data_IF_260639170007
#
_entry.id   IF_260639170007
#
_cell.length_a   1.000
_cell.length_b   1.000
_cell.length_c   1.000
_cell.angle_alpha   90.00
_cell.angle_beta   90.00
_cell.angle_gamma   90.00
#
_symmetry.space_group_name_H-M   'P 1'
#
loop_
_entity.id
_entity.type
_entity.pdbx_description
1 polymer ?
#
# COMPACT_ATOMS: atom_id res chain seq x y z
N UNK A 1 -54.26 -14.30 50.97
CA UNK A 1 -53.95 -13.54 49.94
C UNK A 1 -52.58 -14.04 49.33
N UNK A 2 -52.01 -14.34 48.18
CA UNK A 2 -51.07 -15.31 46.89
C UNK A 2 -50.70 -13.98 46.33
N UNK A 3 -49.53 -13.15 46.57
CA UNK A 3 -49.35 -12.02 45.93
C UNK A 3 -48.33 -12.64 44.31
N UNK A 4 -48.74 -12.27 43.58
CA UNK A 4 -48.39 -13.16 42.01
C UNK A 4 -46.80 -12.21 42.08
N UNK A 5 -46.06 -13.19 42.31
CA UNK A 5 -44.31 -12.82 41.31
C UNK A 5 -44.15 -12.16 40.00
N UNK A 6 -43.88 -11.10 39.75
CA UNK A 6 -43.90 -10.49 38.38
C UNK A 6 -42.64 -11.15 38.01
N UNK A 7 -42.79 -11.77 36.80
CA UNK A 7 -41.66 -12.44 35.99
C UNK A 7 -40.38 -10.99 35.37
N UNK A 8 -39.57 -11.03 35.57
CA UNK A 8 -38.94 -9.76 35.09
C UNK A 8 -38.83 -9.88 33.65
N UNK A 9 -38.50 -8.59 32.80
CA UNK A 9 -38.80 -8.07 31.75
C UNK A 9 -37.71 -9.14 30.41
N UNK A 10 -37.88 -10.23 29.85
CA UNK A 10 -37.21 -10.71 28.82
C UNK A 10 -37.03 -9.90 27.55
N UNK A 11 -37.81 -9.19 27.15
CA UNK A 11 -37.67 -8.56 25.79
C UNK A 11 -36.63 -7.30 25.74
N UNK A 12 -35.81 -7.28 26.75
CA UNK A 12 -34.40 -6.44 26.49
C UNK A 12 -33.50 -7.49 26.36
N UNK A 13 -33.65 -8.78 27.16
CA UNK A 13 -32.15 -9.13 26.91
C UNK A 13 -32.18 -9.78 25.85
N UNK A 14 -33.21 -10.29 24.91
CA UNK A 14 -33.01 -10.58 23.31
C UNK A 14 -32.60 -9.96 22.44
N UNK A 15 -32.41 -8.52 23.00
CA UNK A 15 -32.39 -7.61 21.92
C UNK A 15 -30.61 -7.38 22.04
N UNK A 16 -30.24 -7.36 23.16
CA UNK A 16 -29.07 -7.39 24.00
C UNK A 16 -27.84 -8.45 23.34
N UNK A 17 -28.38 -10.18 23.27
CA UNK A 17 -28.24 -10.96 22.70
C UNK A 17 -27.75 -10.46 21.41
N UNK A 18 -29.30 -10.08 20.55
CA UNK A 18 -28.90 -9.85 19.30
C UNK A 18 -28.06 -9.48 18.66
N UNK A 19 -27.80 -8.20 18.77
CA UNK A 19 -26.96 -6.88 18.98
C UNK A 19 -25.28 -7.16 19.11
N UNK A 20 -25.03 -8.24 20.37
CA UNK A 20 -23.46 -9.10 20.51
C UNK A 20 -23.77 -10.10 19.08
N UNK A 21 -24.70 -10.92 19.09
CA UNK A 21 -24.39 -11.52 17.56
C UNK A 21 -24.07 -11.04 16.47
N UNK A 22 -24.96 -9.94 16.24
CA UNK A 22 -24.73 -9.38 15.19
C UNK A 22 -23.76 -8.45 15.03
N UNK A 23 -23.23 -8.09 15.84
CA UNK A 23 -21.61 -7.40 15.79
C UNK A 23 -20.52 -8.25 15.97
N UNK A 24 -20.28 -9.20 16.56
CA UNK A 24 -19.44 -10.27 16.44
C UNK A 24 -19.31 -10.68 15.15
N UNK A 25 -20.82 -11.13 14.26
CA UNK A 25 -20.71 -11.81 13.22
C UNK A 25 -20.10 -10.64 12.07
N UNK A 26 -20.38 -9.73 12.28
CA UNK A 26 -19.72 -8.23 11.26
C UNK A 26 -18.21 -8.43 11.51
N UNK A 27 -18.10 -8.35 12.88
CA UNK A 27 -16.27 -8.31 13.03
C UNK A 27 -15.63 -9.88 12.48
N UNK A 28 -16.59 -11.09 12.58
CA UNK A 28 -15.81 -11.85 12.09
C UNK A 28 -15.73 -11.99 10.61
N UNK A 29 -17.16 -11.13 9.84
CA UNK A 29 -17.06 -10.87 8.45
C UNK A 29 -16.10 -10.55 7.85
N UNK A 30 -15.43 -8.84 8.56
CA UNK A 30 -14.66 -7.95 7.94
C UNK A 30 -13.50 -8.47 8.62
N UNK A 31 -13.21 -9.24 9.54
CA UNK A 31 -11.87 -10.24 9.66
C UNK A 31 -11.52 -10.91 8.35
N UNK A 32 -12.65 -11.95 7.97
CA UNK A 32 -12.13 -13.04 7.64
C UNK A 32 -12.13 -12.35 5.60
N UNK A 33 -12.91 -10.85 5.31
CA UNK A 33 -12.70 -10.30 4.13
C UNK A 33 -11.63 -9.62 4.18
N UNK A 34 -10.42 -8.69 5.63
CA UNK A 34 -9.37 -8.25 5.30
C UNK A 34 -8.22 -9.28 5.16
N UNK A 35 -8.41 -10.26 6.10
CA UNK A 35 -7.20 -11.33 6.52
C UNK A 35 -7.44 -12.06 4.93
N UNK A 36 -8.16 -12.68 4.37
CA UNK A 36 -8.49 -13.42 3.17
C UNK A 36 -7.76 -12.38 1.88
N UNK A 37 -8.10 -10.93 1.90
CA UNK A 37 -7.49 -10.18 0.63
C UNK A 37 -6.02 -9.81 0.65
N UNK A 38 -5.75 -9.86 2.36
CA UNK A 38 -4.64 -9.43 2.39
C UNK A 38 -3.50 -10.97 1.89
N UNK A 39 -3.93 -12.12 2.38
CA UNK A 39 -3.51 -13.44 2.00
C UNK A 39 -3.16 -13.20 0.11
N UNK A 40 -4.60 -13.19 -0.52
CA UNK A 40 -4.54 -12.89 -1.86
C UNK A 40 -3.93 -12.43 -2.27
N UNK A 41 -3.27 -11.23 -1.51
CA UNK A 41 -2.69 -9.93 -2.06
C UNK A 41 -0.79 -10.32 -2.17
N UNK A 42 -1.12 -10.70 -0.91
CA UNK A 42 0.68 -11.19 -0.55
C UNK A 42 1.26 -12.69 -1.87
N UNK A 43 -0.07 -13.29 -2.21
CA UNK A 43 0.46 -14.67 -3.21
C UNK A 43 0.34 -14.03 -4.16
N UNK A 44 -0.33 -13.30 -4.58
CA UNK A 44 -0.16 -12.68 -6.03
C UNK A 44 1.27 -11.72 -6.28
N UNK A 45 1.97 -10.67 -5.33
CA UNK A 45 2.84 -10.05 -4.92
C UNK A 45 4.08 -11.32 -5.22
N UNK A 46 3.83 -11.69 -4.21
CA UNK A 46 5.27 -13.22 -4.81
C UNK A 46 5.35 -13.63 -5.70
N UNK A 47 4.53 -14.07 -5.81
CA UNK A 47 4.33 -14.49 -7.55
C UNK A 47 5.11 -13.62 -8.80
N UNK A 48 4.03 -12.96 -8.54
CA UNK A 48 4.90 -11.14 -9.56
C UNK A 48 6.37 -11.00 -9.36
N UNK A 49 6.74 -11.17 -8.01
CA UNK A 49 7.95 -10.50 -8.03
C UNK A 49 9.13 -11.57 -8.27
N UNK A 50 8.31 -13.01 -7.87
CA UNK A 50 9.80 -14.23 -8.34
C UNK A 50 9.53 -14.36 -9.66
N UNK A 51 8.62 -14.80 -10.34
CA UNK A 51 8.48 -14.23 -11.89
C UNK A 51 9.01 -13.13 -13.01
N UNK A 52 8.66 -12.22 -12.20
CA UNK A 52 9.70 -10.71 -12.71
C UNK A 52 10.95 -10.60 -12.45
N UNK A 53 11.41 -11.50 -11.43
CA UNK A 53 12.65 -10.86 -10.66
C UNK A 53 13.63 -12.31 -11.46
N UNK A 54 12.83 -13.16 -11.79
CA UNK A 54 13.65 -14.96 -12.50
C UNK A 54 13.73 -14.55 -14.20
N UNK A 55 12.77 -13.86 -14.69
CA UNK A 55 13.02 -13.51 -16.13
C UNK A 55 13.74 -12.29 -16.13
N UNK A 56 14.09 -11.33 -15.45
CA UNK A 56 14.98 -10.02 -15.57
C UNK A 56 16.18 -10.67 -15.19
N UNK A 57 16.93 -11.69 -14.71
CA UNK A 57 18.02 -12.57 -14.25
C UNK A 57 18.62 -13.00 -15.52
N UNK A 58 17.34 -13.53 -16.75
CA UNK A 58 18.13 -14.46 -17.44
C UNK A 58 18.37 -12.96 -18.80
N UNK A 59 17.36 -11.62 -18.53
CA UNK A 59 17.75 -10.25 -19.61
C UNK A 59 18.97 -10.38 -19.74
N UNK A 60 19.43 -10.18 -20.96
CA UNK A 60 20.88 -10.45 -21.62
C UNK A 60 21.24 -8.33 -21.67
N UNK A 61 21.13 -7.89 -20.57
CA UNK A 61 21.75 -6.81 -20.12
C UNK A 61 23.31 -5.90 -19.44
N UNK A 62 23.56 -5.14 -20.24
CA UNK A 62 25.23 -4.96 -19.64
C UNK A 62 25.56 -4.84 -18.38
N UNK A 63 26.66 -5.24 -18.02
CA UNK A 63 27.03 -5.63 -16.85
C UNK A 63 26.95 -4.33 -15.60
N UNK A 64 27.17 -3.18 -16.06
CA UNK A 64 27.57 -1.71 -15.58
C UNK A 64 26.52 -0.82 -16.03
N UNK A 65 25.40 -1.33 -16.46
CA UNK A 65 24.04 -0.19 -17.14
C UNK A 65 24.89 0.75 -18.60
N UNK A 66 24.27 1.24 -18.86
CA UNK A 66 23.85 2.19 -20.03
C UNK A 66 24.62 3.36 -19.83
N UNK A 67 26.61 3.84 -19.85
CA UNK A 67 26.67 5.29 -19.14
C UNK A 67 25.63 6.10 -19.78
N UNK A 68 25.19 6.65 -21.06
CA UNK A 68 24.34 7.44 -21.53
C UNK A 68 22.80 7.57 -20.87
N UNK A 69 22.40 6.45 -19.75
CA UNK A 69 21.28 6.36 -19.19
C UNK A 69 21.55 7.33 -17.94
N UNK A 70 20.71 8.31 -17.65
CA UNK A 70 20.43 8.66 -15.85
C UNK A 70 19.80 7.82 -15.13
N UNK A 71 19.42 6.62 -15.54
CA UNK A 71 18.68 6.11 -14.77
C UNK A 71 19.82 4.88 -14.35
N UNK A 72 18.92 3.98 -13.11
CA UNK A 72 19.46 3.24 -12.70
C UNK A 72 20.21 2.06 -13.45
N UNK A 73 21.42 0.99 -13.37
CA UNK A 73 21.38 -0.64 -14.21
C UNK A 73 19.89 -1.24 -13.78
N UNK A 74 19.22 -1.16 -12.90
CA UNK A 74 18.17 -2.04 -12.99
C UNK A 74 16.77 -1.37 -13.59
N UNK A 75 16.75 -0.36 -13.62
CA UNK A 75 15.61 0.25 -14.12
C UNK A 75 15.52 0.60 -15.86
N UNK A 76 16.65 0.70 -16.26
CA UNK A 76 16.99 0.28 -17.71
C UNK A 76 16.73 -1.21 -18.40
N UNK A 77 17.41 -1.99 -17.31
CA UNK A 77 17.21 -3.37 -17.86
C UNK A 77 15.62 -3.39 -17.56
N UNK A 78 14.59 -3.20 -16.21
CA UNK A 78 13.36 -3.27 -16.13
C UNK A 78 12.91 -2.63 -17.58
N UNK A 79 12.99 -1.57 -18.03
CA UNK A 79 12.39 -0.82 -19.04
C UNK A 79 12.41 -1.67 -20.45
N UNK A 80 13.94 -1.59 -20.83
CA UNK A 80 14.26 -2.63 -21.62
C UNK A 80 13.79 -4.07 -21.86
N UNK A 81 13.55 -5.00 -20.86
CA UNK A 81 13.38 -6.34 -21.00
C UNK A 81 11.29 -6.04 -21.42
N UNK A 82 11.27 -5.02 -21.36
CA UNK A 82 9.66 -4.77 -21.39
C UNK A 82 8.95 -5.85 -20.68
N UNK A 83 9.48 -6.51 -19.29
CA UNK A 83 8.57 -7.29 -18.47
C UNK A 83 7.54 -6.40 -17.58
N UNK A 84 7.97 -5.26 -17.48
CA UNK A 84 7.07 -4.46 -16.73
C UNK A 84 6.88 -2.93 -17.45
N UNK A 85 6.13 -2.21 -17.65
CA UNK A 85 5.41 -1.37 -18.18
C UNK A 85 4.74 -0.08 -17.16
N UNK A 86 5.21 0.68 -16.40
CA UNK A 86 4.82 1.78 -15.74
C UNK A 86 3.36 2.11 -15.86
N UNK A 87 3.24 2.81 -17.13
CA UNK A 87 2.33 3.27 -17.48
C UNK A 87 0.82 2.51 -17.88
N UNK A 88 1.54 1.20 -18.01
CA UNK A 88 0.35 0.35 -17.68
C UNK A 88 0.00 -0.18 -16.17
N UNK A 89 0.37 0.60 -15.26
CA UNK A 89 -0.09 0.55 -13.76
C UNK A 89 -1.94 1.38 -14.11
N UNK A 90 -2.20 2.41 -14.80
CA UNK A 90 -3.70 2.33 -15.31
C UNK A 90 -4.08 2.23 -16.37
N UNK A 91 -4.92 1.55 -16.68
CA UNK A 91 -5.85 1.01 -17.60
C UNK A 91 -7.23 0.91 -18.28
N UNK A 92 -7.55 1.04 -19.56
CA UNK A 92 -9.15 1.12 -19.67
C UNK A 92 -9.96 -0.07 -19.45
N UNK A 93 -11.01 0.07 -18.78
CA UNK A 93 -11.87 -0.73 -18.67
C UNK A 93 -12.03 -2.41 -19.70
N UNK A 94 -11.76 -3.02 -19.59
CA UNK A 94 -12.12 -4.09 -20.57
C UNK A 94 -10.64 -4.49 -21.07
N UNK A 95 -9.63 -3.79 -20.62
CA UNK A 95 -8.27 -4.05 -21.06
C UNK A 95 -7.69 -5.73 -21.08
N UNK A 96 -7.68 -6.56 -21.08
CA UNK A 96 -7.02 -8.16 -21.34
C UNK A 96 -5.98 -8.26 -20.68
N UNK A 97 -5.93 -8.64 -19.52
CA UNK A 97 -4.55 -9.16 -18.53
C UNK A 97 -3.78 -9.36 -19.84
N UNK A 98 -4.02 -10.32 -20.83
CA UNK A 98 -3.02 -11.43 -21.37
C UNK A 98 -2.50 -10.39 -22.82
N UNK A 99 -2.27 -9.17 -22.86
CA UNK A 99 -1.87 -8.40 -23.45
C UNK A 99 -0.76 -7.34 -23.16
N UNK A 100 -1.04 -7.37 -21.53
CA UNK A 100 -0.14 -6.42 -20.69
C UNK A 100 1.28 -7.60 -20.45
N UNK A 101 2.52 -6.61 -20.10
CA UNK A 101 3.59 -7.17 -20.07
C UNK A 101 4.00 -7.83 -18.34
N UNK A 102 4.55 -8.90 -18.52
CA UNK A 102 4.35 -10.20 -17.44
C UNK A 102 4.12 -9.70 -16.12
N UNK A 103 4.89 -8.60 -15.64
CA UNK A 103 4.84 -8.56 -13.96
C UNK A 103 3.50 -7.45 -14.38
N UNK A 104 3.13 -7.03 -14.62
CA UNK A 104 1.93 -6.29 -14.91
C UNK A 104 0.08 -7.04 -15.09
N UNK A 105 0.58 -8.09 -16.09
CA UNK A 105 -0.22 -9.37 -16.25
C UNK A 105 -0.71 -9.99 -14.76
N UNK A 106 0.81 -10.30 -13.99
CA UNK A 106 0.61 -10.82 -12.82
C UNK A 106 -0.31 -9.73 -11.87
N UNK A 107 0.27 -9.07 -11.60
CA UNK A 107 -0.59 -7.52 -10.82
C UNK A 107 -1.74 -7.54 -11.22
N UNK A 108 -2.69 -7.65 -12.87
CA UNK A 108 -3.26 -7.11 -13.04
C UNK A 108 -4.94 -7.82 -11.96
N UNK A 109 -4.78 -9.23 -11.51
CA UNK A 109 -6.24 -9.35 -10.03
C UNK A 109 -5.98 -8.44 -9.01
N UNK A 110 -4.69 -7.63 -8.72
CA UNK A 110 -4.64 -6.50 -7.73
C UNK A 110 -5.10 -5.02 -7.84
N UNK A 111 -5.45 -4.89 -9.68
CA UNK A 111 -5.89 -3.71 -10.01
C UNK A 111 -7.13 -3.72 -9.38
N UNK A 112 -7.59 -2.11 -9.13
CA UNK A 112 -9.30 -1.96 -8.23
C UNK A 112 -9.82 -0.89 -9.14
N UNK A 113 -11.23 -0.61 -9.57
CA UNK A 113 -11.90 0.34 -10.27
C UNK A 113 -12.09 1.51 -9.60
N UNK A 114 -11.32 2.31 -10.41
CA UNK A 114 -11.36 4.12 -9.88
C UNK A 114 -12.34 4.84 -10.61
N UNK A 115 -13.46 5.35 -9.82
CA UNK A 115 -14.76 5.92 -10.48
C UNK A 115 -14.51 7.40 -10.83
N UNK A 116 -13.74 7.79 -10.08
CA UNK A 116 -12.97 9.18 -10.32
C UNK A 116 -12.56 9.37 -11.62
N UNK A 117 -11.91 8.65 -12.45
CA UNK A 117 -10.84 8.62 -13.62
C UNK A 117 -11.88 7.72 -14.54
N UNK A 118 -12.36 6.41 -13.88
CA UNK A 118 -13.35 5.79 -14.61
C UNK A 118 -12.29 4.77 -15.65
N UNK A 119 -11.16 4.58 -14.64
CA UNK A 119 -10.03 3.58 -15.31
C UNK A 119 -10.07 1.89 -13.93
N UNK A 120 -9.55 0.97 -14.69
CA UNK A 120 -9.10 0.51 -14.03
C UNK A 120 -7.17 0.84 -13.64
N UNK A 121 -7.12 0.81 -12.22
CA UNK A 121 -5.90 0.91 -11.65
C UNK A 121 -5.04 -0.03 -10.79
N UNK A 122 -3.85 0.21 -10.48
CA UNK A 122 -2.84 -0.38 -9.30
C UNK A 122 -3.59 0.66 -8.10
N UNK A 123 -3.62 -0.02 -6.71
CA UNK A 123 -3.82 0.99 -5.78
C UNK A 123 -3.01 1.68 -5.11
N UNK A 124 -2.74 2.99 -5.22
CA UNK A 124 -1.76 4.19 -4.72
C UNK A 124 -2.27 5.72 -4.89
N UNK A 125 -1.08 6.67 -4.93
CA UNK A 125 -1.19 7.96 -5.57
C UNK A 125 -1.45 7.71 -6.83
N UNK A 126 -2.54 8.38 -7.11
CA UNK A 126 -2.38 8.94 -8.55
C UNK A 126 -0.89 9.69 -9.34
N UNK A 127 -0.32 9.56 -10.14
CA UNK A 127 0.99 10.74 -10.25
C UNK A 127 0.73 10.61 -11.97
N UNK A 128 1.17 11.92 -12.74
CA UNK A 128 2.22 11.98 -14.00
C UNK A 128 3.39 11.98 -13.52
N UNK A 129 3.87 10.73 -14.79
CA UNK A 129 5.64 10.58 -14.71
C UNK A 129 6.31 11.92 -15.66
N UNK A 130 7.89 11.10 -15.83
CA UNK A 130 8.52 12.34 -16.42
C UNK A 130 7.98 12.83 -18.06
N UNK A 131 7.61 11.10 -18.84
CA UNK A 131 6.68 11.38 -20.26
C UNK A 131 5.39 12.12 -20.52
N UNK A 132 4.59 11.82 -19.27
CA UNK A 132 3.00 12.59 -18.96
C UNK A 132 2.78 11.83 -19.11
N UNK A 133 2.69 10.86 -19.19
CA UNK A 133 1.57 9.31 -18.66
C UNK A 133 0.88 9.29 -17.23
N UNK A 134 0.25 8.48 -16.96
CA UNK A 134 -0.85 8.36 -15.74
C UNK A 134 0.16 6.82 -14.92
N UNK A 135 0.53 7.41 -13.89
CA UNK A 135 0.80 5.97 -12.84
C UNK A 135 0.51 5.81 -11.60
N UNK A 136 1.30 4.92 -10.76
CA UNK A 136 0.75 5.38 -8.81
C UNK A 136 1.81 4.95 -8.27
N UNK A 137 1.88 5.93 -7.43
CA UNK A 137 3.46 5.64 -6.29
C UNK A 137 2.46 5.41 -5.04
N UNK A 138 3.31 5.01 -4.08
CA UNK A 138 2.88 4.22 -2.90
C UNK A 138 3.70 5.34 -1.70
N UNK A 139 2.42 6.14 -1.73
CA UNK A 139 3.12 7.11 -0.10
C UNK A 139 3.22 6.05 1.02
N UNK A 140 4.32 6.05 1.39
CA UNK A 140 4.51 5.30 3.14
C UNK A 140 4.35 6.86 4.32
N UNK A 141 3.50 6.18 5.22
CA UNK A 141 3.85 6.56 6.58
C UNK A 141 4.59 6.12 7.49
N UNK A 142 5.64 6.86 8.06
CA UNK A 142 6.68 6.06 8.48
C UNK A 142 6.65 6.32 9.93
N UNK A 143 7.01 5.23 10.79
CA UNK A 143 7.00 5.52 12.21
C UNK A 143 8.38 5.84 12.57
N UNK A 144 8.42 6.89 13.90
CA UNK A 144 9.63 7.33 14.55
C UNK A 144 10.07 6.57 15.14
N UNK A 145 11.35 6.73 15.51
CA UNK A 145 12.13 5.72 16.29
C UNK A 145 11.70 5.14 17.40
N UNK A 146 10.50 5.11 18.03
CA UNK A 146 9.73 4.58 19.28
C UNK A 146 8.63 3.57 18.67
N UNK A 147 8.55 3.86 17.05
CA UNK A 147 7.01 3.24 16.62
C UNK A 147 6.36 3.54 16.60
N UNK A 148 6.09 5.05 17.22
CA UNK A 148 4.73 5.75 16.98
C UNK A 148 4.86 6.08 15.31
N UNK A 149 3.53 5.68 14.49
CA UNK A 149 2.84 6.58 13.26
C UNK A 149 3.45 8.10 13.66
N UNK A 150 3.96 8.10 12.17
CA UNK A 150 4.22 9.76 11.86
C UNK A 150 2.62 10.79 11.71
N UNK A 151 1.96 10.40 12.82
CA UNK A 151 0.69 11.14 12.40
C UNK A 151 0.27 12.44 13.56
N UNK A 152 -0.19 13.18 13.42
CA UNK A 152 -1.04 14.53 14.26
C UNK A 152 -2.09 13.84 15.49
N UNK A 153 -1.95 14.22 16.46
CA UNK A 153 -2.81 14.22 17.63
C UNK A 153 -3.73 15.51 17.67
N UNK A 154 -4.75 15.57 17.95
CA UNK A 154 -5.68 14.84 18.00
C UNK A 154 -6.25 13.66 17.07
N UNK A 155 -6.09 14.35 15.52
CA UNK A 155 -7.23 14.20 14.68
C UNK A 155 -6.61 12.91 13.42
N UNK A 156 -5.58 12.39 14.00
CA UNK A 156 -4.60 11.14 13.25
C UNK A 156 -3.89 12.13 11.66
N UNK A 157 -3.38 12.97 11.09
CA UNK A 157 -3.23 13.43 10.00
C UNK A 157 -1.93 12.89 9.78
N UNK A 158 -1.84 12.97 8.08
CA UNK A 158 -0.74 11.88 8.07
C UNK A 158 0.73 12.71 7.88
N UNK A 159 2.02 12.04 8.18
CA UNK A 159 3.30 12.67 7.26
C UNK A 159 3.64 11.38 6.57
N UNK A 160 3.66 12.00 5.29
CA UNK A 160 4.61 11.03 4.38
C UNK A 160 5.97 11.38 4.28
N UNK A 161 6.37 9.93 4.93
CA UNK A 161 7.97 9.75 5.29
C UNK A 161 8.58 9.33 3.91
N UNK A 162 8.33 8.90 2.86
CA UNK A 162 8.46 8.44 1.71
C UNK A 162 7.66 7.93 0.39
N UNK A 163 8.00 7.77 -0.50
CA UNK A 163 7.47 7.46 -2.04
C UNK A 163 8.13 6.30 -2.48
N UNK A 164 6.88 5.10 -2.70
CA UNK A 164 7.87 4.07 -3.04
C UNK A 164 6.87 3.70 -5.09
N UNK A 165 7.97 3.09 -5.50
CA UNK A 165 7.27 2.68 -7.05
C UNK A 165 7.17 1.71 -6.84
N UNK A 166 6.46 1.36 -7.57
CA UNK A 166 5.05 -0.42 -7.81
C UNK A 166 6.15 -1.23 -7.57
N UNK A 167 6.61 -1.01 -8.69
CA UNK A 167 8.27 -2.28 -8.86
C UNK A 167 9.49 -1.38 -9.26
N UNK A 168 10.42 -1.72 -7.79
CA UNK A 168 11.70 -1.00 -7.45
C UNK A 168 12.85 -2.48 -7.45
N UNK A 169 14.22 -1.78 -7.27
CA UNK A 169 15.29 -2.77 -6.98
C UNK A 169 15.31 -2.47 -5.04
N UNK A 170 15.48 -3.87 -4.76
CA UNK A 170 16.02 -3.23 -3.14
C UNK A 170 17.32 -2.79 -2.82
N UNK A 171 17.23 -2.07 -2.35
CA UNK A 171 18.15 -0.90 -2.49
C UNK A 171 18.48 -0.97 -0.55
N UNK A 172 19.81 -0.45 -0.35
CA UNK A 172 19.69 -0.11 1.44
C UNK A 172 19.47 0.97 1.65
N UNK A 173 19.41 1.44 2.72
CA UNK A 173 18.77 2.69 3.19
C UNK A 173 20.26 3.02 3.04
N UNK A 174 20.21 4.75 2.44
CA UNK A 174 20.76 5.87 2.03
C UNK A 174 21.87 5.55 0.79
N UNK A 175 21.18 4.52 -0.18
CA UNK A 175 22.02 3.95 -1.04
C UNK A 175 20.80 4.45 -2.41
N UNK A 176 21.76 4.93 -3.43
CA UNK A 176 21.04 5.08 -4.68
C UNK A 176 20.99 3.72 -5.48
N UNK A 177 21.34 2.61 -5.15
CA UNK A 177 21.46 1.89 -6.68
C UNK A 177 21.66 0.13 -5.06
N UNK A 178 21.28 -0.42 -5.85
CA UNK A 178 21.44 -1.99 -5.57
C UNK A 178 22.23 -2.79 -5.74
N UNK A 179 22.08 -4.54 -5.69
CA UNK A 179 22.68 -5.64 -6.09
C UNK A 179 22.83 -5.92 -7.64
N UNK A 180 21.57 -5.53 -8.38
CA UNK A 180 21.85 -5.66 -9.88
C UNK A 180 23.07 -5.05 -10.42
N UNK A 181 23.77 -4.18 -10.44
CA UNK A 181 24.62 -3.59 -11.03
C UNK A 181 26.18 -4.56 -10.59
N UNK A 182 27.15 -5.19 -11.46
CA UNK A 182 28.45 -5.80 -11.11
C UNK A 182 29.47 -5.24 -10.61
N UNK A 183 29.03 -3.66 -10.71
CA UNK A 183 30.28 -2.40 -10.07
C UNK A 183 29.52 -2.17 -8.86
N UNK A 184 28.42 -2.72 -8.31
CA UNK A 184 28.24 -2.27 -7.10
C UNK A 184 29.18 -2.34 -6.13
N UNK A 185 29.19 -1.17 -4.97
CA UNK A 185 30.08 -1.42 -3.82
C UNK A 185 29.38 -2.43 -2.57
N UNK A 186 30.42 -2.57 -1.48
CA UNK A 186 29.61 -3.48 -0.44
C UNK A 186 28.57 -2.84 0.35
N UNK A 187 28.36 -1.65 0.24
CA UNK A 187 27.60 -0.65 0.60
C UNK A 187 25.94 -0.96 -0.01
N UNK A 188 25.97 -0.80 -1.19
CA UNK A 188 24.93 -0.78 -2.26
C UNK A 188 24.12 -2.18 -2.35
N UNK A 189 25.38 -3.24 -2.13
CA UNK A 189 25.01 -4.67 -2.42
C UNK A 189 23.80 -5.27 -1.09
N UNK A 190 23.96 -4.25 0.21
CA UNK A 190 23.24 -4.71 0.98
C UNK A 190 23.27 -6.08 1.31
N UNK A 191 24.94 -6.30 1.74
CA UNK A 191 25.19 -8.01 1.71
C UNK A 191 25.07 -9.32 0.61
N UNK A 192 24.55 -8.78 -0.24
CA UNK A 192 24.22 -9.57 -2.11
C UNK A 192 25.27 -9.78 -2.60
N UNK A 193 25.31 -10.70 -3.51
CA UNK A 193 26.62 -10.71 -4.31
C UNK A 193 26.25 -9.40 -5.53
N UNK A 194 27.81 -8.68 -6.05
CA UNK A 194 27.11 -8.23 -7.64
C UNK A 194 26.55 -9.08 -8.71
N UNK A 195 25.88 -8.27 -9.11
CA UNK A 195 25.01 -8.69 -10.53
C UNK A 195 23.86 -9.92 -9.58
N UNK A 196 23.03 -9.87 -8.44
CA UNK A 196 22.05 -10.18 -8.09
C UNK A 196 21.08 -9.09 -8.46
N UNK A 197 20.02 -9.76 -9.35
CA UNK A 197 18.64 -9.69 -9.36
C UNK A 197 17.67 -9.17 -7.95
N UNK A 198 17.69 -8.53 -7.62
CA UNK A 198 16.79 -8.16 -6.19
C UNK A 198 15.58 -6.98 -6.26
N UNK A 199 14.48 -7.57 -6.86
CA UNK A 199 13.19 -7.10 -7.16
C UNK A 199 11.96 -7.40 -6.06
N UNK A 200 11.84 -5.96 -5.76
CA UNK A 200 10.61 -5.47 -4.92
C UNK A 200 9.52 -4.78 -5.47
N UNK A 201 7.95 -5.46 -5.30
CA UNK A 201 6.93 -5.33 -5.47
C UNK A 201 6.00 -4.39 -4.11
N UNK A 202 5.90 -3.14 -4.50
CA UNK A 202 5.30 -2.85 -3.06
C UNK A 202 3.54 -2.80 -3.53
N UNK A 203 2.53 -2.68 -2.53
CA UNK A 203 1.47 -3.04 -2.57
C UNK A 203 0.43 -2.27 -1.44
N UNK A 204 -0.12 -1.02 -1.89
CA UNK A 204 -0.60 -0.53 -0.39
C UNK A 204 -1.96 -1.03 -0.05
N UNK A 205 -1.90 -1.86 0.56
CA UNK A 205 -3.20 -3.01 1.13
C UNK A 205 -4.12 -1.72 2.14
N UNK A 206 -5.48 -1.84 1.69
CA UNK A 206 -6.79 -1.23 2.20
C UNK A 206 -7.32 -2.09 2.87
N UNK A 207 -8.38 -2.42 4.11
CA UNK A 207 -8.97 -2.63 4.35
C UNK A 207 -10.51 -1.55 4.15
N UNK A 208 -11.36 -2.74 3.11
CA UNK A 208 -12.81 -2.45 3.36
C UNK A 208 -13.80 -2.04 4.86
N UNK A 209 -12.90 -2.63 5.64
CA UNK A 209 -14.12 -3.49 6.78
C UNK A 209 -13.47 -2.53 8.15
N UNK A 210 -12.41 -2.11 8.33
CA UNK A 210 -11.52 -2.00 9.07
C UNK A 210 -11.17 -0.48 9.45
N UNK A 211 -11.25 0.52 10.31
CA UNK A 211 -10.85 2.17 10.78
C UNK A 211 -9.39 1.69 10.95
N UNK A 212 -8.64 2.97 10.79
CA UNK A 212 -7.44 3.14 11.14
C UNK A 212 -7.28 4.52 12.47
N UNK A 213 -6.71 3.97 13.68
CA UNK A 213 -6.88 4.49 14.68
C UNK A 213 -5.30 6.01 15.47
N UNK A 214 -5.47 5.79 15.99
CA UNK A 214 -4.19 6.55 16.53
C UNK A 214 -4.50 6.11 17.78
N UNK A 215 -3.77 5.83 18.59
CA UNK A 215 -3.93 5.84 20.01
C UNK A 215 -2.55 7.04 21.32
N UNK A 216 -3.67 7.58 22.11
CA UNK A 216 -3.02 8.59 23.28
C UNK A 216 -3.01 8.60 24.64
N UNK A 217 -2.15 9.22 25.11
CA UNK A 217 -2.23 8.81 26.71
C UNK A 217 -3.31 10.00 26.93
N UNK A 218 -3.42 9.97 28.06
CA UNK A 218 -4.42 11.13 28.69
C UNK A 218 -3.74 12.71 28.95
N UNK A 219 -2.54 12.45 28.47
CA UNK A 219 -1.98 14.13 28.48
C UNK A 219 -1.41 14.42 26.48
N UNK A 220 -2.52 13.52 25.90
CA UNK A 220 -2.62 13.53 24.35
C UNK A 220 -1.03 13.42 23.31
N UNK A 221 -0.31 12.19 24.03
CA UNK A 221 0.90 11.92 23.28
C UNK A 221 0.41 11.23 22.52
N UNK A 222 1.27 10.75 21.63
CA UNK A 222 0.61 9.30 20.52
C UNK A 222 1.51 8.22 21.40
N UNK A 223 0.73 6.71 21.35
CA UNK A 223 1.47 6.02 21.56
C UNK A 223 1.75 4.71 20.54
N UNK A 224 2.89 3.96 20.43
CA UNK A 224 3.30 3.33 19.68
C UNK A 224 2.10 1.95 19.98
N UNK A 225 0.80 1.34 18.72
CA UNK A 225 0.22 0.13 18.65
C UNK A 225 0.83 -1.16 19.43
N UNK A 226 1.80 -1.24 19.50
CA UNK A 226 2.51 -2.33 20.37
C UNK A 226 2.40 -1.70 21.58
N UNK A 227 2.22 -0.92 22.40
CA UNK A 227 2.48 -0.58 23.67
C UNK A 227 1.16 0.05 24.11
N UNK A 228 0.16 -0.18 23.71
CA UNK A 228 -1.49 -0.50 24.29
C UNK A 228 -1.83 -1.08 25.31
N UNK A 229 -1.25 -2.25 24.89
CA UNK A 229 -2.19 -3.39 25.59
C UNK A 229 -1.85 -3.31 27.15
N UNK A 230 -3.08 -3.12 27.98
CA UNK A 230 -2.91 -3.33 29.25
C UNK A 230 -2.70 -1.28 29.62
N UNK A 231 -3.00 -0.59 28.71
CA UNK A 231 -2.82 0.98 29.43
C UNK A 231 -3.98 1.55 29.14
N UNK A 232 -4.32 2.45 29.97
CA UNK A 232 -5.95 2.98 29.46
C UNK A 232 -4.98 4.26 28.27
N UNK A 233 -5.77 3.98 27.45
CA UNK A 233 -5.09 5.15 26.31
C UNK A 233 -6.72 5.56 25.65
N UNK A 234 -6.54 6.74 25.18
CA UNK A 234 -7.52 7.53 24.35
C UNK A 234 -7.42 6.80 22.68
N UNK A 235 -8.61 5.90 22.12
CA UNK A 235 -8.40 5.55 20.86
C UNK A 235 -9.20 6.49 20.04
N UNK A 236 -8.37 7.18 19.08
CA UNK A 236 -9.64 8.16 17.86
C UNK A 236 -9.28 7.86 16.79
N UNK A 237 -10.46 7.30 15.64
CA UNK A 237 -10.43 6.75 14.19
C UNK A 237 -9.46 7.98 13.54
N UNK A 238 -8.81 7.90 12.81
CA UNK A 238 -7.93 8.94 11.86
C UNK A 238 -8.88 9.40 11.32
N UNK A 239 -8.88 11.18 10.95
CA UNK A 239 -9.81 11.41 10.15
C UNK A 239 -9.47 11.51 8.89
N UNK A 240 -10.18 11.00 7.46
CA UNK A 240 -10.08 11.51 5.88
C UNK A 240 -9.87 12.93 5.81
N UNK A 241 -8.56 13.39 5.69
CA UNK A 241 -8.20 14.88 5.57
C UNK A 241 -7.28 15.18 4.70
N UNK A 242 -7.04 14.82 3.25
CA UNK A 242 -5.95 14.98 2.22
C UNK A 242 -5.50 16.40 2.41
N UNK A 243 -6.25 17.39 2.60
CA UNK A 243 -5.82 18.88 2.49
C UNK A 243 -4.79 19.21 4.02
N UNK A 244 -4.64 18.46 5.18
CA UNK A 244 -4.02 18.41 6.28
C UNK A 244 -2.83 17.43 6.21
N UNK A 245 -2.14 16.56 5.04
CA UNK A 245 -1.60 16.09 4.96
C UNK A 245 -0.54 16.38 5.16
N UNK A 246 0.86 15.90 5.55
CA UNK A 246 2.06 16.66 5.37
C UNK A 246 2.84 16.17 4.58
N UNK A 247 3.80 16.46 3.97
CA UNK A 247 4.54 15.73 2.76
C UNK A 247 5.99 15.93 3.19
N UNK A 248 6.84 15.24 3.93
CA UNK A 248 8.07 15.49 4.06
C UNK A 248 9.12 15.07 3.18
N UNK A 249 8.76 13.29 2.73
CA UNK A 249 9.34 13.40 1.52
C UNK A 249 9.13 14.12 0.38
N UNK A 250 10.02 14.39 -0.67
CA UNK A 250 9.11 14.96 -1.90
C UNK A 250 9.10 13.69 -2.48
N UNK A 251 8.26 13.95 -3.47
CA UNK A 251 7.84 13.33 -4.97
C UNK A 251 9.32 12.82 -5.52
N UNK A 252 9.33 11.51 -5.93
CA UNK A 252 10.65 11.58 -6.53
C UNK A 252 10.96 12.06 -7.92
N UNK A 253 11.85 12.40 -8.61
CA UNK A 253 11.97 13.72 -9.36
C UNK A 253 11.18 13.36 -10.91
N UNK A 254 10.60 14.10 -11.42
CA UNK A 254 9.66 13.38 -13.01
C UNK A 254 8.83 13.24 -12.40
N UNK A 255 8.49 13.01 -11.16
CA UNK A 255 6.24 12.62 -11.20
C UNK A 255 5.93 14.24 -10.49
N UNK A 256 4.48 14.32 -11.22
CA UNK A 256 3.60 15.27 -10.28
C UNK A 256 1.89 14.58 -9.65
N UNK A 257 1.95 14.80 -8.72
CA UNK A 257 0.78 14.36 -8.05
C UNK A 257 -0.65 14.43 -8.43
N UNK A 258 -1.62 13.44 -9.14
CA UNK A 258 -2.88 14.06 -9.40
C UNK A 258 -4.00 13.83 -8.73
N UNK A 259 -5.07 14.95 -8.51
CA UNK A 259 -5.53 14.80 -7.41
C UNK A 259 -6.67 14.94 -7.70
N UNK A 260 -7.65 13.59 -8.47
CA UNK A 260 -8.44 13.49 -9.67
C UNK A 260 -10.11 13.87 -8.62
N UNK A 261 -11.12 14.71 -9.74
CA UNK A 261 -11.93 14.91 -8.85
C UNK A 261 -12.97 13.76 -8.84
N UNK A 262 -13.36 14.12 -7.51
CA UNK A 262 -14.15 13.66 -7.17
C UNK A 262 -16.02 13.51 -7.60
N UNK A 263 -16.00 11.85 -7.98
CA UNK A 263 -17.18 11.69 -9.05
C UNK A 263 -18.18 11.77 -7.62
N UNK A 264 -19.63 12.31 -7.84
CA UNK A 264 -20.45 12.84 -6.79
C UNK A 264 -21.42 11.22 -7.28
N UNK A 265 -21.62 10.57 -8.03
CA UNK A 265 -22.30 9.12 -8.26
C UNK A 265 -21.80 8.38 -6.88
N UNK A 266 -20.20 8.12 -6.49
CA UNK A 266 -19.99 7.61 -6.07
C UNK A 266 -19.67 7.92 -4.15
N UNK A 267 -20.14 7.89 -3.06
CA UNK A 267 -19.47 8.41 -2.09
C UNK A 267 -17.80 7.75 -1.65
N UNK A 268 -17.18 7.84 -0.41
CA UNK A 268 -16.13 7.15 0.14
C UNK A 268 -16.18 6.09 -0.37
N UNK A 269 -14.76 5.74 -0.71
CA UNK A 269 -13.65 4.54 -0.94
C UNK A 269 -12.51 4.47 -0.80
N UNK A 270 -12.27 2.88 -0.64
CA UNK A 270 -11.18 2.47 0.45
C UNK A 270 -9.62 3.08 -0.34
N UNK A 271 -9.73 3.24 -1.42
CA UNK A 271 -8.71 4.01 -2.34
C UNK A 271 -8.86 5.53 -2.87
N UNK A 272 -9.49 5.50 -2.70
CA UNK A 272 -10.10 7.27 -2.76
C UNK A 272 -8.90 8.65 -2.45
N UNK A 273 -8.95 10.08 -2.99
CA UNK A 273 -8.02 10.86 -2.46
C UNK A 273 -7.20 10.99 -3.39
N UNK A 274 -6.44 12.18 -2.94
CA UNK A 274 -5.21 12.81 -3.96
C UNK A 274 -3.91 11.70 -3.50
N UNK A 275 -3.81 10.87 -2.14
CA UNK A 275 -2.56 10.34 -2.02
C UNK A 275 -3.14 9.03 -1.68
N UNK A 276 -4.04 8.47 -1.93
CA UNK A 276 -4.96 7.05 -2.46
C UNK A 276 -4.75 6.51 -1.07
N UNK A 277 -4.91 7.34 0.26
CA UNK A 277 -5.28 6.82 0.91
C UNK A 277 -6.61 6.22 1.61
N UNK A 278 -7.58 6.64 0.95
CA UNK A 278 -8.96 6.10 1.54
C UNK A 278 -9.86 7.13 2.17
N UNK A 279 -10.71 6.30 1.88
CA UNK A 279 -12.00 7.28 2.80
C UNK A 279 -13.11 6.14 3.11
N UNK A 280 -13.39 6.13 4.32
CA UNK A 280 -14.40 5.26 5.03
C UNK A 280 -15.73 6.24 5.84
N UNK A 281 -16.60 5.87 5.25
CA UNK A 281 -17.88 6.69 6.62
C UNK A 281 -17.79 5.56 7.61
N UNK A 282 -17.80 6.28 8.61
CA UNK A 282 -17.74 5.62 10.11
C UNK A 282 -17.88 6.76 11.58
N UNK A 283 -18.64 6.45 12.46
CA UNK A 283 -19.16 7.14 13.50
C UNK A 283 -19.34 8.32 13.14
N UNK A 284 -20.59 8.95 12.15
CA UNK A 284 -20.62 9.82 11.41
C UNK A 284 -20.25 10.77 10.91
N UNK A 285 -18.65 10.75 10.42
CA UNK A 285 -17.60 11.34 9.89
C UNK A 285 -16.98 10.48 8.87
N UNK A 286 -15.80 11.00 8.00
CA UNK A 286 -15.22 10.18 7.05
C UNK A 286 -13.88 10.05 7.89
N UNK A 287 -13.47 8.84 7.66
CA UNK A 287 -12.40 8.51 8.48
C UNK A 287 -11.01 7.54 7.63
N UNK A 288 -10.16 7.05 7.64
CA UNK A 288 -9.42 6.50 6.79
C UNK A 288 -9.55 4.79 7.38
N UNK A 289 -9.65 3.91 5.90
CA UNK A 289 -9.31 2.68 6.31
C UNK A 289 -8.21 2.01 6.87
N UNK A 290 -8.28 0.87 7.36
CA UNK A 290 -7.07 0.60 7.82
C UNK A 290 -6.06 -0.02 6.80
N UNK A 291 -4.77 0.42 7.40
CA UNK A 291 -4.01 -0.01 6.45
C UNK A 291 -2.72 -0.02 6.53
N UNK A 292 -1.76 -1.02 5.27
CA UNK A 292 -0.72 -1.43 5.20
C UNK A 292 0.08 -1.69 4.13
N UNK A 293 1.28 -1.46 3.88
CA UNK A 293 2.13 -1.35 2.24
C UNK A 293 2.85 -3.28 2.58
N UNK A 294 2.33 -4.01 2.19
CA UNK A 294 2.58 -5.37 1.71
C UNK A 294 3.79 -5.31 0.98
N UNK A 295 4.87 -5.98 0.72
CA UNK A 295 6.01 -6.25 0.29
C UNK A 295 6.25 -7.67 -0.22
N UNK A 296 6.79 -7.76 -1.49
CA UNK A 296 6.83 -9.01 -1.65
C UNK A 296 8.44 -8.87 -2.62
N UNK A 297 9.23 -10.09 -2.80
CA UNK A 297 11.15 -9.83 -3.12
C UNK A 297 11.25 -11.11 -3.32
N UNK A 298 11.74 -11.09 -5.17
CA UNK A 298 12.28 -12.06 -5.66
C UNK A 298 13.86 -11.84 -5.75
N UNK A 299 14.72 -12.77 -5.37
CA UNK A 299 16.34 -12.06 -5.40
C UNK A 299 16.87 -13.51 -6.31
N UNK A 300 17.48 -13.30 -7.52
CA UNK A 300 17.69 -14.08 -8.49
C UNK A 300 18.84 -13.61 -8.87
N UNK A 301 19.86 -15.09 -8.98
CA UNK A 301 21.84 -14.67 -9.58
C UNK A 301 21.08 -14.33 -10.85
N UNK A 302 22.18 -13.08 -11.81
CA UNK A 302 21.98 -12.57 -13.02
C UNK A 302 23.03 -13.75 -13.48
N UNK A 303 22.12 -14.23 -14.88
CA UNK A 303 22.94 -14.98 -16.11
C UNK A 303 23.99 -14.09 -16.19
N UNK A 304 24.98 -14.08 -16.29
CA UNK A 304 25.89 -13.28 -17.11
C UNK A 304 26.21 -13.60 -18.76
N UNK A 305 25.88 -13.09 -19.31
CA UNK A 305 25.97 -13.47 -20.84
C UNK A 305 27.20 -12.48 -21.66
N UNK A 306 27.89 -13.25 -21.17
CA UNK A 306 29.51 -12.83 -22.36
C UNK A 306 29.64 -12.65 -23.46
#
# INVERSE_FOLDING_TARGET
MRARRHSPRRRGQALVEFAIIAFLSTLLLGALLTFGFLSFGANVLQQAADGGAMELSRFPYPPSGDPASDATPFEDALEQSGLFAETLLVVAPGTSAATLPLINQLLFPLYIYDPDIDMLRYPGALVWNADGDQTVLIPLIGTDSNGVPNRTSPDGYETITAWKRVVEEVVPSGESEGPFSVTATAGQRGGLDPGTVALRINYPYQSAALVAYTYSDGSGQLIAPADVVGRDVDNQPVIANDSAVVEQAPLPAGYELVDPEANPAFGASAHRGTYGFGEMQAFGTTVRPYRKVLTAQGIYRREVFE
#
